data_IF_281564825471
#
_entry.id   IF_281564825471
#
_cell.length_a   1.000
_cell.length_b   1.000
_cell.length_c   1.000
_cell.angle_alpha   90.00
_cell.angle_beta   90.00
_cell.angle_gamma   90.00
#
_symmetry.space_group_name_H-M   'P 1'
#
loop_
_entity.id
_entity.type
_entity.pdbx_description
1 polymer ?
#
# COMPACT_ATOMS: atom_id res chain seq x y z
N UNK A 1 11.20 -28.39 -5.89
CA UNK A 1 10.00 -28.12 -5.24
C UNK A 1 10.00 -27.06 -4.95
N UNK A 2 9.30 -26.15 -5.89
CA UNK A 2 9.26 -24.95 -5.55
C UNK A 2 8.62 -24.15 -4.56
N UNK A 3 9.28 -24.08 -3.21
CA UNK A 3 9.11 -23.36 -2.04
C UNK A 3 8.87 -22.13 -2.18
N UNK A 4 7.89 -21.58 -2.75
CA UNK A 4 7.28 -20.26 -2.46
C UNK A 4 7.68 -19.59 -1.31
N UNK A 5 7.90 -18.39 -1.57
CA UNK A 5 7.45 -17.38 -0.25
C UNK A 5 6.47 -17.27 0.17
N UNK A 6 6.02 -18.06 1.72
CA UNK A 6 4.90 -18.11 2.44
C UNK A 6 5.02 -16.66 2.87
N UNK A 7 3.42 -15.79 3.36
CA UNK A 7 2.99 -14.72 3.80
C UNK A 7 2.02 -15.00 4.33
N UNK A 8 1.87 -14.00 5.38
CA UNK A 8 0.45 -13.86 6.32
C UNK A 8 -0.69 -14.16 5.63
N UNK A 9 -0.31 -12.87 4.89
CA UNK A 9 -2.05 -12.54 3.72
C UNK A 9 -2.08 -13.00 3.00
N UNK A 10 -0.58 -13.88 2.05
CA UNK A 10 -1.26 -15.17 1.42
C UNK A 10 -0.28 -16.19 1.63
N UNK A 11 -0.98 -17.31 1.70
CA UNK A 11 -0.36 -18.62 2.28
C UNK A 11 -0.13 -19.05 0.62
N UNK A 12 0.99 -20.14 1.19
CA UNK A 12 0.95 -20.96 -0.09
C UNK A 12 -0.05 -21.54 -1.00
N UNK A 13 -1.55 -21.39 -0.15
CA UNK A 13 -2.68 -22.40 -1.41
C UNK A 13 -3.48 -21.42 -2.04
N UNK A 14 -3.35 -19.57 -2.16
CA UNK A 14 -3.37 -19.16 -2.69
C UNK A 14 -3.26 -18.81 -3.85
N UNK A 15 -4.22 -18.93 -4.85
CA UNK A 15 -3.54 -18.47 -6.45
C UNK A 15 -2.43 -17.46 -6.23
N UNK A 16 -1.40 -17.77 -7.27
CA UNK A 16 -0.06 -16.85 -7.22
C UNK A 16 -0.68 -14.99 -7.55
N UNK A 17 -0.59 -14.36 -6.52
CA UNK A 17 -0.38 -13.12 -7.12
C UNK A 17 0.32 -12.85 -8.63
N UNK A 18 -1.21 -12.25 -9.86
CA UNK A 18 -0.64 -12.24 -10.94
C UNK A 18 0.01 -10.71 -10.64
N UNK A 19 1.53 -11.35 -11.45
CA UNK A 19 2.37 -9.17 -11.45
C UNK A 19 1.22 -9.41 -12.77
N UNK A 20 0.97 -7.74 -12.55
CA UNK A 20 -0.33 -6.77 -13.51
C UNK A 20 0.69 -7.53 -14.19
N UNK A 21 -0.31 -7.41 -16.16
CA UNK A 21 0.00 -8.08 -17.11
C UNK A 21 1.07 -6.93 -17.98
N UNK A 22 2.28 -7.64 -18.26
CA UNK A 22 3.62 -7.16 -19.22
C UNK A 22 3.03 -7.36 -20.66
N UNK A 23 2.29 -6.06 -21.29
CA UNK A 23 1.64 -6.29 -22.46
C UNK A 23 2.72 -6.01 -23.25
N UNK A 24 2.93 -6.94 -24.67
CA UNK A 24 3.99 -6.20 -25.66
C UNK A 24 3.69 -5.34 -26.19
N UNK A 25 4.11 -4.23 -26.54
CA UNK A 25 4.28 -2.82 -27.21
C UNK A 25 3.78 -2.94 -28.38
N UNK A 26 2.93 -1.72 -29.11
CA UNK A 26 3.50 -1.19 -29.40
C UNK A 26 4.11 0.72 -29.07
N UNK A 27 4.83 0.97 -29.51
CA UNK A 27 5.60 1.64 -28.89
C UNK A 27 4.57 3.87 -29.62
N UNK A 28 4.61 4.78 -28.25
CA UNK A 28 5.34 5.72 -28.51
C UNK A 28 5.65 7.01 -27.56
N UNK A 29 6.04 7.48 -27.16
CA UNK A 29 6.52 8.87 -27.30
C UNK A 29 6.54 9.33 -25.58
N UNK A 30 7.84 9.47 -25.05
CA UNK A 30 8.21 10.64 -24.50
C UNK A 30 7.90 11.97 -23.68
N UNK A 31 7.43 12.22 -22.88
CA UNK A 31 7.13 13.63 -22.26
C UNK A 31 6.96 14.22 -20.80
N UNK A 32 8.63 14.72 -20.77
CA UNK A 32 8.83 15.55 -19.66
C UNK A 32 8.28 16.52 -19.02
N UNK A 33 7.94 17.01 -17.92
CA UNK A 33 7.27 17.98 -17.48
C UNK A 33 7.50 18.40 -15.72
N UNK A 34 8.69 19.06 -15.43
CA UNK A 34 8.56 20.52 -15.18
C UNK A 34 8.37 20.79 -14.13
N UNK A 35 9.30 21.19 -12.74
CA UNK A 35 9.06 21.88 -11.57
C UNK A 35 8.92 23.30 -11.89
N UNK A 36 8.42 24.42 -11.01
CA UNK A 36 8.44 25.65 -11.13
C UNK A 36 7.78 25.86 -9.60
N UNK A 37 8.32 27.36 -9.13
CA UNK A 37 8.71 27.49 -7.74
C UNK A 37 7.38 28.59 -6.63
N UNK A 38 8.32 28.76 -5.28
CA UNK A 38 8.63 29.16 -4.10
C UNK A 38 6.85 30.44 -3.60
N UNK A 39 6.66 29.92 -2.37
CA UNK A 39 7.34 30.97 -1.00
C UNK A 39 5.83 31.45 -1.03
N UNK A 40 5.52 32.46 0.71
CA UNK A 40 6.52 32.17 1.74
C UNK A 40 5.44 32.03 3.28
N UNK A 41 5.74 31.69 3.96
CA UNK A 41 5.53 31.64 5.65
C UNK A 41 5.44 33.05 6.11
N UNK A 42 4.53 32.85 6.99
CA UNK A 42 4.25 34.38 7.75
C UNK A 42 3.33 33.77 9.40
N UNK A 43 3.93 34.70 10.38
CA UNK A 43 3.76 33.70 12.12
C UNK A 43 2.55 34.82 12.71
N UNK A 44 1.53 34.14 13.35
CA UNK A 44 0.98 34.47 14.82
C UNK A 44 0.52 33.33 15.55
N UNK A 45 0.64 33.79 16.60
CA UNK A 45 0.90 33.17 18.46
C UNK A 45 -0.59 32.39 18.60
N UNK A 46 -0.07 31.65 19.79
CA UNK A 46 -0.44 31.16 20.31
C UNK A 46 -2.06 30.86 21.30
N UNK A 47 -3.19 30.20 20.77
CA UNK A 47 -4.32 30.46 22.20
C UNK A 47 -4.94 28.77 21.69
N UNK A 48 -4.23 28.19 23.21
CA UNK A 48 -4.47 26.07 22.83
C UNK A 48 -4.99 26.01 21.68
N UNK A 49 -4.47 25.81 20.46
CA UNK A 49 -4.54 25.48 19.14
C UNK A 49 -5.30 24.02 18.83
N UNK A 50 -4.44 22.89 19.15
CA UNK A 50 -4.85 21.77 18.49
C UNK A 50 -6.04 21.49 18.43
N UNK A 51 -7.37 22.09 18.95
CA UNK A 51 -9.08 21.34 18.72
C UNK A 51 -9.63 22.01 17.96
N UNK A 52 -9.20 23.06 17.77
CA UNK A 52 -10.06 24.11 16.72
C UNK A 52 -9.23 24.31 15.71
N UNK A 53 -7.51 24.34 15.36
CA UNK A 53 -6.36 23.90 14.26
C UNK A 53 -7.27 22.56 13.81
N UNK A 54 -6.73 21.43 14.69
CA UNK A 54 -7.15 20.15 13.97
C UNK A 54 -9.10 20.01 13.41
N UNK A 55 -9.84 20.78 13.69
CA UNK A 55 -11.19 21.12 13.24
C UNK A 55 -11.08 21.38 11.45
N UNK A 56 -10.00 22.84 11.88
CA UNK A 56 -10.20 23.77 10.71
C UNK A 56 -9.08 23.29 9.79
N UNK A 57 -8.25 22.00 9.87
CA UNK A 57 -7.34 21.98 8.84
C UNK A 57 -7.58 20.25 8.64
N UNK A 58 -8.84 19.45 8.99
CA UNK A 58 -8.82 18.30 8.81
C UNK A 58 -9.31 18.27 7.28
N UNK A 59 -9.94 19.13 6.28
CA UNK A 59 -9.55 19.10 5.29
C UNK A 59 -8.50 19.07 4.37
N UNK A 60 -7.73 20.33 4.78
CA UNK A 60 -6.85 20.22 4.08
C UNK A 60 -4.94 18.98 4.29
N UNK A 61 -5.42 18.41 6.18
CA UNK A 61 -4.97 17.19 6.04
C UNK A 61 -5.33 15.90 5.27
N UNK A 62 -6.52 15.95 5.08
CA UNK A 62 -7.11 14.57 3.95
C UNK A 62 -6.70 14.74 2.53
N UNK A 63 -6.58 16.15 2.03
CA UNK A 63 -6.06 16.32 1.00
C UNK A 63 -4.60 16.19 0.53
N UNK A 64 -3.91 16.63 1.81
CA UNK A 64 -2.12 16.41 2.19
C UNK A 64 -2.07 15.32 2.20
N UNK A 65 -2.28 14.01 2.65
CA UNK A 65 -2.11 12.53 3.21
C UNK A 65 -2.62 11.88 1.34
N UNK A 66 -3.90 12.21 1.03
CA UNK A 66 -3.71 11.47 0.03
C UNK A 66 -3.18 12.19 -1.42
N UNK A 67 -2.34 13.24 -1.16
CA UNK A 67 -1.12 14.07 -2.25
C UNK A 67 -0.09 13.01 -1.94
N UNK A 68 0.51 12.91 -0.51
CA UNK A 68 1.39 12.08 -0.12
C UNK A 68 1.41 10.49 -0.72
N UNK A 69 0.08 9.79 -0.72
CA UNK A 69 -0.08 8.59 -1.34
C UNK A 69 0.76 8.54 -2.78
N UNK A 70 -0.45 9.72 -3.16
CA UNK A 70 -0.11 9.46 -5.06
C UNK A 70 1.61 9.84 -5.30
N UNK A 71 2.34 10.69 -4.25
CA UNK A 71 3.27 10.86 -4.81
C UNK A 71 4.18 9.66 -4.42
N UNK A 72 3.70 8.92 -3.16
CA UNK A 72 4.82 7.49 -2.98
C UNK A 72 4.50 6.48 -4.19
N UNK A 73 3.14 6.37 -4.72
CA UNK A 73 2.61 5.55 -5.75
C UNK A 73 3.49 5.86 -7.02
N UNK A 74 3.11 7.45 -7.40
CA UNK A 74 3.76 8.52 -8.37
C UNK A 74 6.07 7.67 -8.35
N UNK A 75 6.41 7.64 -7.52
CA UNK A 75 7.52 6.45 -7.06
C UNK A 75 7.64 5.54 -7.47
N UNK A 76 6.54 4.32 -7.35
CA UNK A 76 6.65 3.24 -8.09
C UNK A 76 6.26 3.16 -9.26
N UNK A 77 5.44 3.81 -10.22
CA UNK A 77 5.26 3.94 -11.31
C UNK A 77 6.55 4.36 -11.75
N UNK A 78 7.21 5.62 -11.41
CA UNK A 78 9.04 5.78 -12.19
C UNK A 78 9.67 5.07 -12.49
N UNK A 79 9.49 3.89 -11.24
CA UNK A 79 10.81 2.77 -10.88
C UNK A 79 10.17 1.85 -12.21
N UNK A 80 8.78 1.92 -12.32
CA UNK A 80 8.41 0.54 -13.29
C UNK A 80 9.08 1.32 -15.13
N UNK A 81 8.69 2.42 -15.27
CA UNK A 81 9.32 3.29 -16.53
C UNK A 81 10.77 2.56 -16.17
N UNK A 82 11.12 2.50 -15.64
CA UNK A 82 13.26 2.71 -15.62
C UNK A 82 13.66 1.18 -15.87
N UNK A 83 12.64 0.48 -15.36
CA UNK A 83 12.85 -1.03 -15.83
C UNK A 83 12.17 -1.80 -16.91
N UNK A 84 11.80 -0.62 -17.79
CA UNK A 84 12.07 -1.04 -19.22
C UNK A 84 10.46 -1.36 -19.08
N UNK A 85 9.29 -1.02 -18.42
CA UNK A 85 7.74 -1.55 -18.76
C UNK A 85 7.52 -0.29 -19.20
N UNK A 86 6.81 -0.24 -20.78
CA UNK A 86 6.24 1.03 -21.47
C UNK A 86 5.61 1.53 -21.31
N UNK A 87 5.68 2.62 -19.83
CA UNK A 87 4.32 3.53 -19.31
C UNK A 87 2.82 3.05 -18.82
N UNK A 88 2.51 1.70 -19.16
CA UNK A 88 1.72 0.86 -19.05
C UNK A 88 1.53 0.54 -17.81
N UNK A 89 2.63 -0.23 -17.54
CA UNK A 89 2.33 -0.33 -15.92
C UNK A 89 2.42 0.73 -14.72
N UNK A 90 3.55 1.88 -14.92
CA UNK A 90 3.06 2.86 -14.41
C UNK A 90 2.24 3.87 -14.71
N UNK A 91 0.62 3.78 -15.50
CA UNK A 91 -0.20 4.45 -15.59
C UNK A 91 -1.21 3.03 -14.81
N UNK A 92 -1.45 2.08 -14.25
CA UNK A 92 -2.00 0.89 -13.49
C UNK A 92 -1.56 1.23 -12.13
N UNK A 93 -0.44 1.33 -12.13
CA UNK A 93 -0.07 1.82 -10.55
C UNK A 93 -0.64 3.13 -10.60
N UNK A 94 -0.51 4.16 -11.36
CA UNK A 94 -1.44 5.41 -10.71
C UNK A 94 -3.23 5.23 -10.66
N UNK A 95 -3.64 4.32 -11.80
CA UNK A 95 -4.99 4.55 -11.80
C UNK A 95 -5.42 3.23 -10.40
N UNK A 96 -4.65 2.70 -9.99
CA UNK A 96 -4.90 1.71 -8.78
C UNK A 96 -4.35 2.79 -7.14
N UNK A 97 -3.56 3.54 -7.23
CA UNK A 97 -3.28 4.40 -6.81
C UNK A 97 -5.00 5.46 -6.67
N UNK A 98 -4.97 5.93 -7.65
CA UNK A 98 -6.40 7.04 -7.53
C UNK A 98 -7.81 6.04 -7.03
N UNK A 99 -7.69 4.59 -7.46
CA UNK A 99 -8.61 4.08 -7.18
C UNK A 99 -9.25 3.39 -5.48
N UNK A 100 -7.70 3.32 -4.76
CA UNK A 100 -7.37 3.04 -3.53
C UNK A 100 -7.99 4.40 -2.71
N UNK A 101 -7.26 5.40 -3.00
CA UNK A 101 -8.09 6.76 -2.76
C UNK A 101 -9.29 7.07 -2.83
N UNK A 102 -9.84 7.05 -3.05
CA UNK A 102 -11.03 7.06 -4.16
C UNK A 102 -12.21 5.96 -2.93
N UNK A 103 -11.66 4.95 -3.06
CA UNK A 103 -12.28 3.82 -1.95
C UNK A 103 -12.10 4.09 -0.66
N UNK A 104 -10.97 4.36 -0.04
CA UNK A 104 -10.69 4.62 1.31
C UNK A 104 -11.90 5.80 1.87
N UNK A 105 -12.03 6.76 0.47
CA UNK A 105 -12.53 8.26 0.95
C UNK A 105 -13.81 7.61 1.02
N UNK A 106 -14.73 6.51 0.05
CA UNK A 106 -15.68 6.52 -0.23
C UNK A 106 -16.05 5.48 1.09
N UNK A 107 -15.40 4.47 1.41
CA UNK A 107 -15.87 3.73 2.62
C UNK A 107 -16.04 4.32 3.92
N UNK A 108 -14.86 5.27 4.10
CA UNK A 108 -14.98 6.49 5.42
C UNK A 108 -13.48 5.90 6.25
N UNK A 109 -12.15 5.30 5.36
CA UNK A 109 -11.42 4.77 6.12
C UNK A 109 -10.49 6.69 5.91
N UNK A 110 -9.68 7.12 7.39
CA UNK A 110 -8.76 7.77 6.95
C UNK A 110 -7.90 7.94 6.11
N UNK A 111 -7.91 9.09 5.73
CA UNK A 111 -6.46 9.19 4.30
C UNK A 111 -5.03 9.14 5.22
N UNK A 112 -5.18 9.60 6.23
CA UNK A 112 -3.75 9.14 7.62
C UNK A 112 -3.79 7.94 7.41
N UNK A 113 -4.45 6.75 7.82
CA UNK A 113 -4.37 5.54 7.89
C UNK A 113 -3.54 5.17 6.78
N UNK A 114 -4.35 4.83 5.79
CA UNK A 114 -4.40 4.79 4.40
C UNK A 114 -2.56 5.24 4.03
N UNK A 115 -2.64 6.51 4.12
CA UNK A 115 -0.89 6.65 3.86
C UNK A 115 0.05 6.41 5.08
N UNK A 116 -0.57 5.98 6.42
CA UNK A 116 0.40 5.06 7.46
C UNK A 116 0.82 3.88 6.90
N UNK A 117 -0.12 3.39 6.26
CA UNK A 117 -0.22 1.87 5.45
C UNK A 117 0.65 1.81 3.91
N UNK A 118 0.62 2.91 3.21
CA UNK A 118 1.46 3.13 1.84
C UNK A 118 2.99 3.12 2.38
N UNK A 119 3.25 4.52 3.53
CA UNK A 119 4.76 4.11 4.15
C UNK A 119 5.58 3.42 4.22
N UNK A 120 4.63 2.34 4.99
CA UNK A 120 5.26 0.91 5.52
C UNK A 120 5.98 0.55 4.54
N UNK A 121 4.77 0.43 3.25
CA UNK A 121 5.07 -0.52 2.00
C UNK A 121 6.40 -0.20 1.51
N UNK A 122 5.95 1.43 1.39
CA UNK A 122 7.99 1.80 0.49
C UNK A 122 8.85 1.59 1.66
N UNK A 123 8.37 1.91 3.16
CA UNK A 123 10.00 2.06 3.69
C UNK A 123 10.36 0.25 3.28
N UNK A 124 9.47 -0.57 3.17
CA UNK A 124 10.18 -2.39 3.21
C UNK A 124 10.69 -2.17 1.88
N UNK A 125 9.88 -1.75 0.65
CA UNK A 125 10.81 -1.41 -0.72
C UNK A 125 11.98 -1.16 -0.44
N UNK A 126 11.96 0.17 -0.03
CA UNK A 126 13.52 0.87 -0.23
C UNK A 126 14.43 -0.14 0.72
N UNK A 127 14.23 -0.60 1.74
CA UNK A 127 14.97 -1.73 2.14
C UNK A 127 15.21 -3.07 1.78
N UNK A 128 15.00 -3.55 0.36
CA UNK A 128 14.48 -4.44 -0.45
C UNK A 128 15.38 -3.99 -2.12
N UNK A 129 16.57 -3.65 -1.80
CA UNK A 129 17.24 -3.74 -2.97
C UNK A 129 17.60 -4.72 -3.86
N UNK A 130 17.17 -5.90 -3.61
CA UNK A 130 17.16 -7.96 -4.23
C UNK A 130 15.73 -8.37 -3.93
N UNK A 131 15.26 -8.78 -4.47
CA UNK A 131 14.41 -10.31 -4.18
C UNK A 131 14.84 -11.29 -2.99
N UNK A 132 14.07 -11.58 -2.11
CA UNK A 132 14.77 -12.50 -1.01
C UNK A 132 14.69 -13.91 -1.07
N UNK A 133 15.55 -14.29 -0.58
CA UNK A 133 15.74 -15.76 -0.79
C UNK A 133 14.42 -16.45 -0.14
N UNK A 134 14.44 -17.47 -0.65
CA UNK A 134 13.00 -18.55 -0.12
C UNK A 134 13.44 -18.45 1.82
N UNK A 135 14.67 -19.14 1.66
CA UNK A 135 15.17 -18.82 2.98
C UNK A 135 14.50 -17.28 4.27
N UNK A 136 15.04 -16.78 3.62
CA UNK A 136 15.04 -15.53 4.48
C UNK A 136 12.78 -15.06 3.68
N UNK A 137 12.14 -15.48 2.93
CA UNK A 137 10.86 -15.13 2.94
C UNK A 137 10.27 -15.83 4.41
N UNK A 138 10.68 -17.12 3.83
CA UNK A 138 9.93 -18.39 5.16
C UNK A 138 10.56 -17.57 6.70
N UNK A 139 11.65 -17.10 7.31
CA UNK A 139 11.97 -16.78 8.35
C UNK A 139 11.16 -14.89 8.38
N UNK A 140 10.51 -14.16 7.60
CA UNK A 140 10.13 -13.26 7.56
C UNK A 140 8.42 -13.85 7.98
N UNK A 141 7.78 -15.25 7.38
CA UNK A 141 6.63 -15.52 7.44
C UNK A 141 6.17 -16.07 8.57
N UNK A 142 7.67 -16.54 9.56
CA UNK A 142 8.03 -17.07 10.97
C UNK A 142 7.98 -15.80 11.81
N UNK A 143 8.89 -15.05 12.04
CA UNK A 143 8.76 -13.48 12.98
C UNK A 143 7.59 -13.40 12.29
N UNK A 144 7.09 -12.90 11.58
CA UNK A 144 5.22 -12.23 11.48
C UNK A 144 4.48 -13.35 12.48
N UNK A 145 4.48 -14.50 11.77
CA UNK A 145 3.59 -15.39 12.87
C UNK A 145 3.72 -15.39 14.36
N UNK A 146 4.83 -15.16 14.93
CA UNK A 146 5.43 -14.60 16.34
C UNK A 146 4.77 -13.95 17.00
N UNK A 147 4.74 -12.25 15.62
CA UNK A 147 4.45 -11.13 16.24
C UNK A 147 2.87 -11.14 16.63
N UNK A 148 2.15 -11.53 15.28
CA UNK A 148 0.69 -11.87 15.42
C UNK A 148 0.23 -12.73 16.72
N UNK A 149 0.63 -13.94 16.73
CA UNK A 149 0.26 -14.38 18.48
C UNK A 149 0.75 -13.99 19.66
N UNK A 150 1.81 -13.04 19.88
CA UNK A 150 2.35 -11.53 20.74
C UNK A 150 1.29 -10.97 20.88
N UNK A 151 0.64 -10.59 19.97
CA UNK A 151 -0.44 -9.24 19.75
C UNK A 151 -1.64 -10.03 19.69
N UNK A 152 -1.96 -11.23 19.83
CA UNK A 152 -3.25 -11.98 19.81
C UNK A 152 -4.55 -11.64 18.47
N UNK A 153 -3.67 -11.80 17.65
CA UNK A 153 -4.38 -11.90 16.48
C UNK A 153 -4.69 -13.31 15.90
N UNK A 154 -6.09 -13.11 16.08
CA UNK A 154 -7.03 -14.77 15.46
C UNK A 154 -6.61 -15.36 13.90
N UNK A 155 -6.54 -16.84 13.93
CA UNK A 155 -6.29 -16.90 13.04
C UNK A 155 -7.53 -16.81 11.61
N UNK A 156 -8.97 -16.96 12.36
CA UNK A 156 -10.10 -16.07 11.78
C UNK A 156 -9.86 -14.07 11.42
N UNK A 157 -9.36 -13.65 12.00
CA UNK A 157 -8.83 -12.49 11.78
C UNK A 157 -7.90 -12.60 10.97
N UNK A 158 -6.90 -12.71 10.59
CA UNK A 158 -6.31 -13.27 9.60
C UNK A 158 -6.32 -13.69 8.15
N UNK A 159 -7.68 -14.43 8.33
CA UNK A 159 -8.60 -15.23 7.48
C UNK A 159 -9.39 -14.04 6.94
N UNK A 160 -9.85 -12.96 7.53
CA UNK A 160 -10.50 -11.51 6.77
C UNK A 160 -9.63 -10.45 6.77
N UNK A 161 -8.96 -10.43 6.43
CA UNK A 161 -7.09 -10.26 5.88
C UNK A 161 -7.08 -10.09 4.83
N UNK A 162 -6.96 -11.73 4.58
CA UNK A 162 -6.76 -12.42 3.14
C UNK A 162 -7.91 -12.24 2.59
N UNK A 163 -9.02 -12.42 2.74
CA UNK A 163 -10.10 -12.32 2.00
C UNK A 163 -10.37 -10.61 1.39
N UNK A 164 -10.54 -9.80 2.34
CA UNK A 164 -10.20 -8.43 2.22
C UNK A 164 -9.76 -7.74 0.96
N UNK A 165 -8.08 -8.20 0.96
CA UNK A 165 -7.01 -8.28 -0.21
C UNK A 165 -7.68 -8.70 -1.13
N UNK A 166 -7.88 -10.35 -0.90
CA UNK A 166 -7.74 -11.21 -2.58
C UNK A 166 -8.88 -11.01 -2.89
N UNK A 167 -10.10 -10.81 -2.75
CA UNK A 167 -11.46 -10.20 -2.73
C UNK A 167 -11.91 -8.94 -2.92
N UNK A 168 -11.21 -7.91 -2.52
CA UNK A 168 -12.25 -6.80 -2.38
C UNK A 168 -10.51 -5.48 -3.14
N UNK A 169 -9.55 -5.29 -2.31
CA UNK A 169 -8.25 -4.45 -2.75
C UNK A 169 -8.36 -5.47 -4.21
N UNK A 170 -7.96 -6.00 -4.63
CA UNK A 170 -7.53 -6.26 -5.49
C UNK A 170 -7.92 -6.03 -6.91
N UNK A 171 -9.13 -6.16 -6.47
CA UNK A 171 -10.31 -5.39 -7.86
C UNK A 171 -10.33 -3.86 -8.03
N UNK A 172 -10.23 -2.94 -6.64
CA UNK A 172 -10.08 -1.64 -6.80
C UNK A 172 -8.26 -1.15 -7.10
N UNK A 173 -7.26 -2.07 -7.11
CA UNK A 173 -6.13 -1.49 -7.23
C UNK A 173 -5.62 -2.97 -7.51
N UNK A 174 -5.62 -3.45 -8.69
CA UNK A 174 -4.67 -4.32 -9.27
C UNK A 174 -3.33 -4.75 -8.97
N UNK A 175 -2.89 -5.46 -8.48
CA UNK A 175 -1.15 -5.74 -8.34
C UNK A 175 -0.97 -5.43 -6.54
N UNK A 176 -2.08 -5.17 -5.93
CA UNK A 176 -2.13 -5.09 -4.52
C UNK A 176 -1.08 -6.22 -3.51
N UNK A 177 -1.86 -7.45 -3.77
CA UNK A 177 -1.07 -8.68 -3.12
C UNK A 177 0.10 -8.92 -3.93
N UNK A 178 0.92 -8.77 -5.17
CA UNK A 178 2.14 -8.87 -5.66
C UNK A 178 3.00 -8.07 -4.89
N UNK A 179 2.19 -6.58 -4.90
CA UNK A 179 3.46 -5.46 -4.30
C UNK A 179 3.48 -6.00 -2.76
N UNK A 180 2.49 -6.43 -1.37
CA UNK A 180 2.80 -6.55 -0.55
C UNK A 180 3.64 -8.24 -0.15
N UNK A 181 3.33 -9.14 -1.25
CA UNK A 181 4.39 -10.22 -1.40
C UNK A 181 5.86 -9.89 -1.61
N UNK A 182 5.96 -8.87 -2.97
CA UNK A 182 7.34 -8.77 -3.48
C UNK A 182 8.00 -7.93 -1.72
N UNK A 183 7.53 -7.02 -1.45
CA UNK A 183 7.89 -6.27 -0.60
C UNK A 183 7.99 -6.97 1.01
N UNK A 184 7.29 -7.97 1.01
CA UNK A 184 7.09 -8.44 2.33
C UNK A 184 6.55 -7.98 3.29
N UNK A 185 6.01 -6.71 3.02
CA UNK A 185 4.78 -5.97 3.84
C UNK A 185 3.46 -7.13 4.13
N UNK A 186 3.12 -8.07 3.57
CA UNK A 186 2.08 -8.85 3.58
C UNK A 186 2.62 -10.08 5.15
N UNK A 187 3.98 -9.49 5.63
CA UNK A 187 3.80 -9.91 7.11
C UNK A 187 4.70 -8.92 7.91
N UNK A 188 4.28 -7.85 7.60
CA UNK A 188 4.53 -6.70 8.70
C UNK A 188 3.09 -6.29 9.74
N UNK A 189 3.04 -6.58 10.56
CA UNK A 189 2.03 -6.23 11.82
C UNK A 189 1.32 -5.02 11.37
N UNK A 190 1.95 -3.83 11.62
CA UNK A 190 1.55 -2.52 10.95
C UNK A 190 0.12 -2.64 10.26
N UNK A 191 0.99 -3.44 8.92
CA UNK A 191 -0.26 -3.90 7.73
C UNK A 191 -0.77 -4.67 7.65
N UNK A 192 -1.08 -5.62 8.82
CA UNK A 192 -1.72 -6.92 9.18
C UNK A 192 -2.92 -6.13 9.70
N UNK A 193 -2.47 -5.74 10.58
CA UNK A 193 -3.35 -4.22 11.58
C UNK A 193 -4.57 -3.83 10.88
N UNK A 194 -3.93 -2.93 9.97
CA UNK A 194 -4.75 -2.29 9.13
C UNK A 194 -5.77 -2.55 8.50
N UNK A 195 -5.35 -3.89 7.47
CA UNK A 195 -6.18 -4.33 6.71
C UNK A 195 -6.92 -5.61 7.43
N UNK A 196 -6.85 -6.01 8.59
CA UNK A 196 -8.02 -6.72 9.64
C UNK A 196 -8.63 -5.59 9.91
N UNK A 197 -8.43 -4.34 10.45
CA UNK A 197 -9.46 -3.46 10.91
C UNK A 197 -10.07 -2.71 10.08
N UNK A 198 -9.29 -2.91 8.56
CA UNK A 198 -10.52 -2.68 7.33
C UNK A 198 -11.36 -3.55 7.14
N UNK A 199 -11.02 -5.22 6.87
CA UNK A 199 -11.89 -5.43 6.45
C UNK A 199 -13.38 -6.05 7.59
N UNK A 200 -13.06 -5.61 9.04
CA UNK A 200 -13.82 -5.70 9.92
C UNK A 200 -14.76 -4.43 9.82
N UNK A 201 -14.50 -3.30 9.94
CA UNK A 201 -15.21 -2.51 9.28
C UNK A 201 -16.12 -2.06 7.85
N UNK A 202 -15.46 -3.08 7.16
CA UNK A 202 -16.39 -3.19 5.88
C UNK A 202 -17.24 -4.93 5.71
N UNK A 203 -17.05 -5.26 6.81
CA UNK A 203 -17.88 -6.39 7.20
C UNK A 203 -17.84 -7.32 6.43
N UNK A 204 -16.15 -7.98 6.06
CA UNK A 204 -16.00 -9.06 5.55
C UNK A 204 -16.40 -10.44 6.55
N UNK A 205 -16.25 -10.37 8.41
CA UNK A 205 -16.57 -11.37 8.82
C UNK A 205 -17.49 -11.01 9.79
N UNK A 206 -18.99 -10.63 8.82
CA UNK A 206 -20.38 -11.38 9.28
C UNK A 206 -20.59 -12.06 8.15
#
# INVERSE_FOLDING_TARGET
MSDDPAHLLFPNDAPKPQQPPAVSAPAVADASKAVSPASPAGPVAATKPDDVAAKLFKDDAVDSNAKAVTEILGGFAASAIGDGDGGERARAIEAAGDGLIADAMASGTDTKELFAVVNVIHELQANSLTEPTAEQAVQRMTEGLEVCRAENIADADLDLGRRFVMEHLEKIAPGTAYTLERTGAGNDIRVIRAVIAEAKRRGFGR
#
